data_IF_983897402914
#
_entry.id   IF_983897402914
#
_cell.length_a   1.000
_cell.length_b   1.000
_cell.length_c   1.000
_cell.angle_alpha   90.00
_cell.angle_beta   90.00
_cell.angle_gamma   90.00
#
_symmetry.space_group_name_H-M   'P 1'
#
loop_
_entity.id
_entity.type
_entity.pdbx_description
1 polymer ?
#
# COMPACT_ATOMS: atom_id res chain seq x y z
N UNK A 1 13.05 0.88 -2.83
CA UNK A 1 13.48 0.52 -1.96
C UNK A 1 12.69 -0.83 -1.46
N UNK A 2 13.23 -1.93 -0.38
CA UNK A 2 12.40 -2.83 -0.24
C UNK A 2 11.93 -3.22 1.23
N UNK A 3 10.48 -3.69 1.26
CA UNK A 3 10.13 -4.17 2.98
C UNK A 3 9.26 -4.93 3.04
N UNK A 4 8.91 -5.43 4.13
CA UNK A 4 8.14 -6.55 4.14
C UNK A 4 6.61 -6.05 5.22
N UNK A 5 5.72 -6.65 4.15
CA UNK A 5 4.50 -6.42 4.54
C UNK A 5 3.59 -7.96 4.54
N UNK A 6 2.42 -7.60 5.37
CA UNK A 6 1.61 -9.41 5.49
C UNK A 6 0.28 -9.24 4.43
N UNK A 7 0.69 -10.48 3.77
CA UNK A 7 -0.96 -11.28 3.01
C UNK A 7 -1.87 -11.25 3.34
N UNK A 8 -3.16 -10.95 3.45
CA UNK A 8 -4.05 -11.72 3.47
C UNK A 8 -5.20 -11.34 2.77
N UNK A 9 -5.26 -12.15 1.94
CA UNK A 9 -6.68 -12.24 0.54
C UNK A 9 -5.99 -13.21 -0.36
N UNK A 10 -7.67 -13.63 -1.05
CA UNK A 10 -7.72 -14.44 -2.10
C UNK A 10 -7.59 -13.65 -3.63
N UNK A 11 -7.59 -12.92 -3.52
CA UNK A 11 -7.77 -11.90 -5.21
C UNK A 11 -6.58 -10.86 -5.15
N UNK A 12 -6.36 -10.30 -6.14
CA UNK A 12 -5.18 -9.35 -6.82
C UNK A 12 -5.39 -8.62 -7.77
N UNK A 13 -4.94 -7.26 -7.66
CA UNK A 13 -5.30 -6.33 -9.19
C UNK A 13 -4.76 -7.22 -10.39
N UNK A 14 -5.52 -7.72 -11.54
CA UNK A 14 -5.25 -8.37 -13.07
C UNK A 14 -4.91 -6.77 -13.64
N UNK A 15 -5.54 -5.60 -14.02
CA UNK A 15 -5.88 -4.51 -14.40
C UNK A 15 -6.18 -3.27 -13.70
N UNK A 16 -5.13 -2.46 -13.29
CA UNK A 16 -5.58 -1.10 -12.94
C UNK A 16 -6.39 0.09 -13.96
N UNK A 17 -7.61 0.61 -13.31
CA UNK A 17 -8.80 1.24 -13.88
C UNK A 17 -7.93 2.83 -14.06
N UNK A 18 -8.15 3.63 -15.28
CA UNK A 18 -7.71 4.75 -15.41
C UNK A 18 -7.16 5.73 -14.62
N UNK A 19 -6.36 6.09 -14.29
CA UNK A 19 -5.93 7.40 -13.62
C UNK A 19 -4.93 6.52 -12.30
N UNK A 20 -5.37 5.27 -12.55
CA UNK A 20 -4.04 5.09 -11.39
C UNK A 20 -2.88 4.27 -11.71
N UNK A 21 -1.55 4.30 -10.94
CA UNK A 21 -0.21 4.06 -10.98
C UNK A 21 -0.40 2.64 -9.86
N UNK A 22 0.32 1.70 -10.52
CA UNK A 22 1.14 1.28 -9.83
C UNK A 22 2.56 1.65 -9.24
N UNK A 23 3.01 1.54 -7.69
CA UNK A 23 3.72 2.20 -7.06
C UNK A 23 4.62 0.99 -5.91
N UNK A 24 4.22 -0.40 -6.27
CA UNK A 24 4.62 -1.50 -5.25
C UNK A 24 4.70 -2.75 -5.68
N UNK A 25 4.95 -3.88 -5.73
CA UNK A 25 5.25 -4.78 -6.63
C UNK A 25 5.58 -5.91 -5.72
N UNK A 26 4.85 -7.33 -5.37
CA UNK A 26 5.24 -8.54 -4.52
C UNK A 26 7.04 -8.71 -5.73
N UNK A 27 7.81 -9.39 -4.92
CA UNK A 27 8.80 -9.77 -6.07
C UNK A 27 9.07 -10.83 -6.26
N UNK A 28 8.09 -11.96 -5.65
CA UNK A 28 8.03 -13.20 -6.43
C UNK A 28 7.51 -13.56 -7.32
N UNK A 29 5.62 -12.86 -6.79
CA UNK A 29 4.77 -12.86 -8.50
C UNK A 29 4.68 -11.47 -9.63
N UNK A 30 5.20 -10.68 -8.88
CA UNK A 30 4.90 -9.32 -9.48
C UNK A 30 3.97 -8.65 -9.48
N UNK A 31 2.53 -9.71 -8.39
CA UNK A 31 1.26 -8.83 -8.55
C UNK A 31 1.80 -7.12 -7.82
N UNK A 32 0.69 -6.42 -8.07
CA UNK A 32 0.67 -4.98 -7.93
C UNK A 32 0.10 -4.77 -6.04
N UNK A 33 0.70 -4.21 -5.48
CA UNK A 33 0.86 -4.32 -3.86
C UNK A 33 0.21 -3.17 -3.75
N UNK A 34 0.41 -1.75 -4.25
CA UNK A 34 0.05 -0.67 -4.14
C UNK A 34 0.03 0.27 -5.02
N UNK A 35 -0.75 1.34 -5.11
CA UNK A 35 -1.26 1.94 -6.39
C UNK A 35 -1.53 3.21 -5.68
N UNK A 36 -1.23 4.23 -6.34
CA UNK A 36 -1.88 5.72 -6.12
C UNK A 36 -2.86 6.60 -7.57
N UNK A 37 -3.17 7.60 -7.41
CA UNK A 37 -4.34 8.15 -8.59
C UNK A 37 -2.64 9.56 -9.20
N UNK A 38 -2.99 9.13 -10.16
CA UNK A 38 -2.35 10.64 -10.96
C UNK A 38 -3.12 11.21 -11.24
N UNK A 39 -2.38 12.50 -10.65
CA UNK A 39 -3.17 14.15 -11.39
C UNK A 39 -3.66 14.76 -9.89
N UNK A 40 -3.62 13.97 -8.53
CA UNK A 40 -3.36 14.21 -7.45
C UNK A 40 -2.29 14.66 -6.52
N UNK A 41 -2.59 15.69 -5.12
CA UNK A 41 -1.21 15.34 -4.89
C UNK A 41 -0.79 14.23 -3.72
N UNK A 42 1.11 14.23 -4.27
CA UNK A 42 1.14 13.12 -3.31
C UNK A 42 0.92 12.47 -2.31
N UNK A 43 0.47 10.80 -2.36
CA UNK A 43 -0.09 10.47 -0.91
C UNK A 43 -1.16 10.95 -0.79
N UNK A 44 -2.15 11.62 -1.86
CA UNK A 44 -3.81 11.81 -1.32
C UNK A 44 -4.48 10.85 -1.34
N UNK A 45 -4.18 10.05 -2.36
CA UNK A 45 -5.13 8.71 -2.53
C UNK A 45 -3.86 7.70 -2.60
N UNK A 46 -4.12 6.83 -1.85
CA UNK A 46 -3.02 5.17 -2.03
C UNK A 46 -4.02 4.43 -1.93
N UNK A 47 -4.18 3.47 -2.28
CA UNK A 47 -4.74 2.00 -1.89
C UNK A 47 -3.19 0.94 -1.72
N UNK A 48 -3.39 -0.11 -0.81
CA UNK A 48 -2.53 -0.89 -0.24
C UNK A 48 -2.92 -2.42 -0.31
N UNK A 49 -2.32 -2.93 -0.92
CA UNK A 49 -2.98 -4.64 -1.03
C UNK A 49 -2.60 -5.49 0.59
N UNK A 50 -1.83 -5.29 1.39
CA UNK A 50 -2.03 -5.92 2.27
C UNK A 50 -2.40 -4.90 3.69
N UNK A 51 -2.34 -5.33 5.02
CA UNK A 51 -3.36 -4.67 5.77
C UNK A 51 -2.47 -4.07 6.88
N UNK A 52 -1.86 -2.74 6.83
CA UNK A 52 -0.90 -1.68 7.54
C UNK A 52 -1.63 -1.84 8.71
N UNK A 53 -2.51 -1.85 9.60
CA UNK A 53 -2.96 -1.71 10.34
C UNK A 53 -3.31 -3.45 11.44
N UNK A 54 -2.67 -4.36 10.66
CA UNK A 54 -2.38 -5.96 11.48
C UNK A 54 -1.24 -5.72 12.09
N UNK A 55 -1.21 -5.74 12.89
CA UNK A 55 0.29 -6.22 14.29
C UNK A 55 0.64 -7.55 14.54
N UNK A 56 -0.44 -8.28 14.38
CA UNK A 56 -0.46 -9.42 14.81
C UNK A 56 0.72 -10.36 14.64
N UNK A 57 1.59 -10.64 15.99
CA UNK A 57 2.38 -11.68 16.35
C UNK A 57 3.50 -12.37 15.33
N UNK A 58 4.17 -11.11 14.50
CA UNK A 58 5.11 -11.74 13.54
C UNK A 58 6.71 -11.84 13.92
N UNK A 59 7.29 -12.58 14.00
CA UNK A 59 8.37 -12.92 14.02
C UNK A 59 9.77 -12.13 13.44
N UNK A 60 8.87 -11.06 12.06
CA UNK A 60 9.92 -10.62 11.38
C UNK A 60 9.42 -8.85 11.60
N UNK A 61 10.16 -7.87 11.52
CA UNK A 61 10.14 -6.76 10.93
C UNK A 61 9.21 -6.49 9.91
N UNK A 62 8.08 -6.00 9.99
CA UNK A 62 6.91 -5.46 9.40
C UNK A 62 7.28 -4.08 9.08
N UNK A 63 7.10 -3.74 7.82
CA UNK A 63 6.76 -1.92 7.33
C UNK A 63 5.76 -1.75 8.42
N UNK A 64 5.74 -0.20 9.30
CA UNK A 64 5.51 0.31 10.16
C UNK A 64 4.09 0.92 9.58
N UNK A 65 2.48 0.48 9.99
CA UNK A 65 1.65 1.58 9.40
C UNK A 65 1.81 3.19 9.67
N UNK A 66 2.49 3.42 10.52
CA UNK A 66 2.80 4.64 11.11
C UNK A 66 2.75 5.90 10.00
N UNK A 67 3.93 5.88 8.80
CA UNK A 67 3.40 6.26 7.97
C UNK A 67 2.69 6.75 6.32
N UNK A 68 1.97 5.64 6.77
CA UNK A 68 0.88 5.57 5.82
C UNK A 68 -0.26 6.08 6.47
N UNK A 69 -0.47 6.08 8.12
CA UNK A 69 -1.46 6.69 8.61
C UNK A 69 -1.20 8.15 8.76
N UNK A 70 0.22 8.54 9.24
CA UNK A 70 0.68 9.84 9.10
C UNK A 70 0.38 10.75 7.90
N UNK A 71 0.38 10.27 6.72
CA UNK A 71 0.17 10.88 5.58
C UNK A 71 -1.39 10.89 5.29
N UNK A 72 -2.15 9.87 5.61
CA UNK A 72 -3.70 9.74 5.98
C UNK A 72 -4.00 11.63 6.15
N UNK A 73 -3.51 11.02 7.91
CA UNK A 73 -3.95 12.11 8.58
C UNK A 73 -3.46 13.84 8.44
N UNK A 74 -2.51 13.67 7.74
CA UNK A 74 -2.22 15.20 7.21
C UNK A 74 -2.75 15.45 6.15
N UNK A 75 -3.35 14.72 5.19
CA UNK A 75 -4.52 14.98 3.92
C UNK A 75 -5.58 15.42 4.57
N UNK A 76 -6.11 15.11 5.50
CA UNK A 76 -8.07 15.11 6.00
C UNK A 76 -7.46 16.28 7.23
N UNK A 77 -6.28 17.06 7.64
CA UNK A 77 -6.36 18.37 8.30
C UNK A 77 -6.62 19.28 7.62
N UNK A 78 -6.55 19.40 6.20
CA UNK A 78 -6.77 20.37 5.49
C UNK A 78 -8.21 20.77 4.60
#
# INVERSE_FOLDING_TARGET
>A
AEALVNSVHHQGIKKLGAGLEAIAWDKGDGMIEAFEVKGHPAGKVIGVQWHPEYNWNHTKELLSADRLLDQFLNHCKK
#
